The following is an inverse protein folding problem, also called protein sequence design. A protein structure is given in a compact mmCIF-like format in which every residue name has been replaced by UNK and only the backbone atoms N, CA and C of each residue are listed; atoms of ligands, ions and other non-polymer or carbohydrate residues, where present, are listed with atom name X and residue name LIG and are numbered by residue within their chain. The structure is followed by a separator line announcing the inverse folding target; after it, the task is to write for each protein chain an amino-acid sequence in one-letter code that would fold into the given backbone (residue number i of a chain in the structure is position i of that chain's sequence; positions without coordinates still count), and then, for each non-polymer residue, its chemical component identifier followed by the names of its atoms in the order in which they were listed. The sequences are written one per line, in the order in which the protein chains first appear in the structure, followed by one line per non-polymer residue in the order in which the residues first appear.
data_IF_586184399367
#
_entry.id   IF_586184399367
#
_cell.length_a   1.000
_cell.length_b   1.000
_cell.length_c   1.000
_cell.angle_alpha   90.00
_cell.angle_beta   90.00
_cell.angle_gamma   90.00
#
_symmetry.space_group_name_H-M   'P 1'
#
loop_
_entity.id
_entity.type
_entity.pdbx_description
1 polymer ?
#
# COMPACT_ATOMS: atom_id res chain seq x y z
N UNK A 1 19.70 -5.02 7.03
CA UNK A 1 19.69 -4.77 5.58
C UNK A 1 18.30 -4.40 4.90
N UNK A 2 17.74 -3.99 5.73
CA UNK A 2 16.48 -3.25 4.72
C UNK A 2 16.90 -1.77 4.73
N UNK A 3 17.41 -1.32 6.07
CA UNK A 3 17.38 -0.19 6.45
C UNK A 3 18.72 0.97 5.32
N UNK A 4 19.98 0.10 4.77
CA UNK A 4 20.92 0.01 4.01
C UNK A 4 20.05 0.55 2.33
N UNK A 5 19.13 -0.45 2.34
CA UNK A 5 18.56 0.14 1.05
C UNK A 5 18.00 1.51 1.12
N UNK A 6 16.71 1.57 1.97
CA UNK A 6 16.36 2.46 2.11
C UNK A 6 17.60 4.15 1.91
N UNK A 7 18.49 4.03 2.83
CA UNK A 7 19.42 5.55 2.02
C UNK A 7 19.81 5.52 0.73
N UNK A 8 20.33 4.32 0.22
CA UNK A 8 20.70 4.18 -0.88
C UNK A 8 20.05 4.60 -2.11
N UNK A 9 18.40 4.11 -1.85
CA UNK A 9 16.89 4.90 -2.30
C UNK A 9 16.86 6.30 -2.72
N UNK A 10 17.03 7.08 -1.08
CA UNK A 10 16.83 8.61 -1.43
C UNK A 10 18.55 9.41 -1.64
N UNK A 11 19.39 8.55 -1.91
CA UNK A 11 20.09 8.75 -2.66
C UNK A 11 19.92 8.81 -4.03
N UNK A 12 19.11 8.38 -4.74
CA UNK A 12 18.65 7.92 -6.20
C UNK A 12 18.43 9.04 -6.66
N UNK A 13 18.12 9.91 -8.73
CA UNK A 13 17.70 10.17 -8.66
C UNK A 13 15.80 10.60 -8.73
N UNK A 14 15.42 11.45 -8.44
CA UNK A 14 14.10 11.00 -8.53
C UNK A 14 13.25 9.91 -9.92
N UNK A 15 14.21 10.72 -10.96
CA UNK A 15 14.25 9.96 -12.08
C UNK A 15 14.18 8.35 -12.32
N UNK A 16 14.74 7.67 -11.29
CA UNK A 16 14.98 6.14 -11.06
C UNK A 16 14.55 5.94 -10.54
N UNK A 17 14.04 6.12 -9.60
CA UNK A 17 12.96 5.84 -8.00
C UNK A 17 11.82 5.80 -9.22
N UNK A 18 11.30 6.71 -9.96
CA UNK A 18 10.46 6.31 -11.01
C UNK A 18 10.14 5.61 -11.85
N UNK A 19 11.55 4.84 -12.67
CA UNK A 19 11.60 3.74 -13.28
C UNK A 19 11.44 2.32 -12.40
N UNK A 20 11.81 2.73 -10.82
CA UNK A 20 12.00 1.44 -10.00
C UNK A 20 10.24 0.92 -10.17
N UNK A 21 9.48 2.03 -9.49
CA UNK A 21 8.19 2.20 -9.46
C UNK A 21 7.19 1.45 -10.34
N UNK A 22 7.67 2.05 -11.62
CA UNK A 22 7.55 1.93 -12.71
C UNK A 22 7.34 0.32 -13.38
N UNK A 23 8.59 -0.71 -12.69
CA UNK A 23 8.73 -2.01 -12.99
C UNK A 23 8.41 -2.67 -11.77
N UNK A 24 8.13 -2.13 -10.46
CA UNK A 24 7.54 -2.89 -9.22
C UNK A 24 5.81 -3.03 -9.66
N UNK A 25 5.21 -1.89 -9.94
CA UNK A 25 3.84 -1.91 -10.51
C UNK A 25 3.37 -2.32 -11.32
N UNK A 26 4.35 -2.86 -12.69
CA UNK A 26 4.29 -3.55 -13.99
C UNK A 26 4.26 -5.32 -13.31
N UNK A 27 5.21 -5.58 -12.51
CA UNK A 27 5.24 -6.79 -11.53
C UNK A 27 3.78 -6.78 -10.88
N UNK A 28 3.56 -6.27 -10.04
CA UNK A 28 2.42 -5.90 -9.03
C UNK A 28 1.27 -6.09 -10.12
N UNK A 29 0.61 -5.76 -11.17
CA UNK A 29 -0.17 -6.22 -12.11
C UNK A 29 -0.75 -7.76 -11.92
N UNK A 30 0.46 -8.67 -12.08
CA UNK A 30 0.24 -10.05 -11.94
C UNK A 30 -0.23 -10.84 -10.87
N UNK A 31 -0.14 -9.67 -9.46
CA UNK A 31 -1.00 -10.48 -8.16
C UNK A 31 -2.44 -10.75 -8.25
N UNK A 32 -2.93 -11.46 -8.30
CA UNK A 32 -4.50 -11.87 -8.29
C UNK A 32 -4.93 -11.45 -6.56
N UNK A 33 -4.18 -11.37 -5.60
CA UNK A 33 -4.45 -11.13 -4.41
C UNK A 33 -3.65 -10.62 -3.78
N UNK A 34 -4.02 -9.00 -2.86
CA UNK A 34 -3.71 -8.12 -2.54
C UNK A 34 -4.36 -8.25 -1.16
N UNK A 35 -3.87 -9.64 0.03
CA UNK A 35 -3.99 -9.00 1.28
C UNK A 35 -2.30 -8.73 1.53
N UNK A 36 -1.20 -9.92 1.39
CA UNK A 36 0.04 -9.04 1.82
C UNK A 36 1.12 -9.79 1.26
N UNK A 37 1.07 -9.95 -0.03
CA UNK A 37 2.06 -10.13 -0.83
C UNK A 37 3.40 -10.03 -1.38
N UNK A 38 4.81 -10.15 -1.68
CA UNK A 38 5.82 -9.98 -1.20
C UNK A 38 6.04 -8.66 -1.99
N UNK A 39 5.63 -8.37 -3.12
CA UNK A 39 5.53 -7.41 -4.13
C UNK A 39 5.27 -5.69 -3.16
N UNK A 40 4.42 -5.97 -2.17
CA UNK A 40 4.14 -4.95 -1.88
C UNK A 40 5.27 -4.35 -0.45
N UNK A 41 5.48 -4.96 -0.13
CA UNK A 41 6.93 -4.49 0.55
C UNK A 41 8.08 -3.90 -0.68
N UNK A 42 8.01 -4.36 -1.07
CA UNK A 42 9.33 -3.30 -2.24
C UNK A 42 8.75 -2.28 -2.61
N UNK A 43 7.21 -1.98 -2.88
CA UNK A 43 6.18 -0.93 -3.32
C UNK A 43 6.65 0.08 -2.28
N UNK A 44 6.25 -0.51 -1.02
CA UNK A 44 6.43 0.55 0.20
C UNK A 44 7.60 0.81 0.47
N UNK A 45 8.61 0.47 0.26
CA UNK A 45 10.19 0.67 0.65
C UNK A 45 10.63 2.13 -0.58
N UNK A 46 9.99 1.79 -1.60
CA UNK A 46 9.69 3.00 -2.67
C UNK A 46 9.02 3.84 -2.14
N UNK A 47 8.14 3.78 -1.88
CA UNK A 47 6.95 4.90 -1.18
C UNK A 47 7.56 5.40 -0.15
N UNK A 48 8.24 4.50 0.65
CA UNK A 48 8.39 5.72 1.67
C UNK A 48 9.72 6.63 1.36
N UNK A 49 10.11 6.03 0.36
CA UNK A 49 11.48 7.13 0.16
C UNK A 49 11.13 8.08 -0.73
N UNK A 50 9.99 8.30 -1.43
CA UNK A 50 9.84 9.87 -2.67
C UNK A 50 8.24 9.84 -2.09
N UNK A 51 8.13 10.66 -1.60
CA UNK A 51 6.30 10.94 -1.55
C UNK A 51 5.69 10.89 -3.12
N UNK A 52 5.79 11.43 -4.30
CA UNK A 52 5.68 11.09 -5.66
C UNK A 52 5.26 9.60 -5.32
N UNK A 53 6.20 8.70 -5.07
CA UNK A 53 5.96 7.58 -5.45
C UNK A 53 4.77 6.35 -4.76
N UNK A 54 4.74 7.04 -3.38
CA UNK A 54 3.56 6.86 -2.37
C UNK A 54 2.13 7.32 -2.89
N UNK A 55 2.04 8.10 -3.84
CA UNK A 55 0.72 8.37 -4.65
C UNK A 55 0.40 7.48 -5.49
N UNK A 56 1.36 7.18 -6.22
CA UNK A 56 1.33 6.19 -7.48
C UNK A 56 0.91 4.70 -6.69
N UNK A 57 1.47 4.41 -5.60
CA UNK A 57 1.32 3.19 -5.08
C UNK A 57 -0.19 3.29 -4.45
N UNK A 58 -0.87 4.43 -3.60
CA UNK A 58 -2.31 4.42 -3.31
C UNK A 58 -3.05 4.54 -4.77
N UNK A 59 -2.62 5.13 -5.71
CA UNK A 59 -3.65 5.46 -6.65
C UNK A 59 -3.96 3.68 -7.35
N UNK A 60 -2.69 2.79 -7.76
CA UNK A 60 -2.48 1.82 -8.37
C UNK A 60 -3.44 0.56 -6.86
N UNK A 61 -3.31 0.74 -5.89
CA UNK A 61 -4.09 -0.04 -4.73
C UNK A 61 -6.04 0.54 -4.64
N UNK A 62 -6.30 1.64 -4.99
CA UNK A 62 -7.52 2.12 -5.48
C UNK A 62 -8.35 1.29 -7.17
N UNK A 63 -6.88 1.24 -7.81
CA UNK A 63 -7.88 0.52 -9.01
C UNK A 63 -8.02 -0.88 -9.20
N UNK A 64 -7.46 -1.51 -7.86
CA UNK A 64 -7.87 -2.94 -8.07
C UNK A 64 -9.08 -3.71 -7.95
N UNK A 65 -9.19 -4.98 -8.72
CA UNK A 65 -10.68 -5.63 -8.63
C UNK A 65 -10.54 -5.85 -7.36
N UNK A 66 -12.13 -5.42 -7.26
CA UNK A 66 -12.50 -5.63 -5.61
C UNK A 66 -12.58 -7.16 -5.22
N UNK A 67 -12.63 -8.18 -6.18
CA UNK A 67 -12.09 -9.53 -5.29
C UNK A 67 -10.99 -9.99 -5.34
N UNK A 68 -9.97 -8.85 -5.53
CA UNK A 68 -8.62 -9.25 -5.54
C UNK A 68 -8.07 -8.62 -3.96
N UNK A 69 -8.96 -7.44 -3.23
CA UNK A 69 -8.54 -7.27 -2.10
C UNK A 69 -8.88 -8.10 -1.10
N UNK A 70 -7.69 -8.41 -0.37
CA UNK A 70 -8.05 -8.94 1.34
C UNK A 70 -7.89 -8.02 2.26
N UNK A 71 -8.60 -8.70 3.11
CA UNK A 71 -8.65 -7.83 4.72
C UNK A 71 -7.35 -7.83 5.00
N UNK A 72 -6.72 -8.80 5.05
CA UNK A 72 -4.80 -8.37 5.49
C UNK A 72 -3.95 -7.38 5.46
N UNK A 73 -4.49 -7.01 3.93
CA UNK A 73 -3.89 -5.43 3.46
C UNK A 73 -4.06 -4.56 4.10
N UNK A 74 -5.24 -4.21 4.77
CA UNK A 74 -5.32 -2.98 5.84
C UNK A 74 -4.50 -2.53 6.95
N UNK A 75 -4.23 -3.78 7.51
CA UNK A 75 -2.66 -3.81 9.18
C UNK A 75 -1.53 -3.56 8.03
N UNK A 76 -1.45 -4.04 7.15
CA UNK A 76 -0.08 -4.05 5.99
C UNK A 76 0.08 -2.48 5.39
N UNK A 77 -0.93 -1.66 5.30
CA UNK A 77 -0.79 -0.03 4.75
C UNK A 77 -1.42 0.68 6.05
N UNK A 78 -1.82 0.48 7.16
CA UNK A 78 -2.71 1.24 8.02
C UNK A 78 -1.96 2.53 8.71
N UNK A 79 -0.38 2.07 9.06
CA UNK A 79 0.82 3.26 9.40
C UNK A 79 1.30 4.32 8.16
N UNK A 80 0.86 4.05 6.80
CA UNK A 80 1.43 4.88 6.01
C UNK A 80 0.58 6.09 5.74
N UNK A 81 1.00 7.22 5.50
CA UNK A 81 -0.23 8.93 5.54
C UNK A 81 -0.66 8.41 3.99
N UNK A 82 -0.46 7.93 3.13
CA UNK A 82 -1.15 7.78 1.65
C UNK A 82 -2.64 6.60 1.79
N UNK A 83 -2.67 6.20 3.19
CA UNK A 83 -3.67 5.02 3.35
C UNK A 83 -5.08 5.37 3.90
N UNK A 84 -4.90 6.37 4.05
CA UNK A 84 -6.26 7.02 4.68
C UNK A 84 -6.92 7.22 3.04
N UNK A 85 -6.44 7.65 2.53
CA UNK A 85 -7.34 7.95 1.26
C UNK A 85 -7.37 6.70 0.21
N UNK A 86 -6.70 5.17 0.44
CA UNK A 86 -7.21 4.24 -0.01
C UNK A 86 -8.62 3.41 0.55
N UNK A 87 -8.16 3.46 2.14
CA UNK A 87 -9.70 3.19 3.12
C UNK A 87 -10.79 3.70 2.62
N UNK A 88 -10.59 5.58 2.54
CA UNK A 88 -11.79 6.21 1.83
C UNK A 88 -12.25 5.64 0.66
N UNK A 89 -11.60 5.29 -0.44
CA UNK A 89 -12.42 4.95 -1.83
C UNK A 89 -12.60 3.30 -1.18
N UNK A 90 -11.94 2.32 -0.87
CA UNK A 90 -12.73 1.20 -0.29
C UNK A 90 -13.70 1.05 0.64
N UNK A 91 -13.99 2.00 1.20
CA UNK A 91 -15.51 1.91 2.00
C UNK A 91 -16.33 2.41 1.96
N UNK A 92 -16.25 3.33 0.49
CA UNK A 92 -16.90 3.69 -0.43
C UNK A 92 -17.80 3.07 -1.87
N UNK A 93 -16.12 2.14 -2.04
CA UNK A 93 -16.81 1.12 -3.49
C UNK A 93 -17.82 -0.07 -2.65
N UNK A 94 -19.11 -0.39 -3.57
CA UNK A 94 -19.85 -1.45 -2.90
C UNK A 94 -19.69 -3.09 -3.41
N UNK A 95 -18.62 -2.84 -3.87
CA UNK A 95 -17.89 -4.52 -4.46
C UNK A 95 -17.01 -4.87 -3.71
N UNK A 96 -16.30 -3.78 -2.67
CA UNK A 96 -15.08 -4.25 -2.15
C UNK A 96 -16.26 -5.09 -0.45
N UNK A 97 -15.48 -6.36 -0.30
CA UNK A 97 -16.04 -7.49 0.35
C UNK A 97 -16.03 -6.46 1.94
N UNK A 98 -17.32 -7.43 2.69
CA UNK A 98 -17.49 -6.67 4.13
C UNK A 98 -16.41 -6.95 5.09
N UNK A 99 -15.71 -8.11 4.66
CA UNK A 99 -14.54 -8.06 5.73
C UNK A 99 -13.59 -7.54 5.57
N UNK A 100 -13.24 -6.85 4.23
CA UNK A 100 -12.10 -5.45 4.43
C UNK A 100 -12.69 -3.89 5.06
N UNK A 101 -14.03 -4.10 4.77
CA UNK A 101 -14.62 -3.08 5.55
C UNK A 101 -14.31 -3.22 6.84
N UNK A 102 -14.32 -3.86 7.43
CA UNK A 102 -14.65 -3.98 8.73
C UNK A 102 -13.10 -3.94 9.21
N UNK A 103 -12.52 -4.14 8.76
CA UNK A 103 -10.48 -4.25 8.74
C UNK A 103 -10.10 -2.96 9.36
N UNK A 104 -10.83 -2.09 7.89
CA UNK A 104 -11.08 -0.89 8.39
C UNK A 104 -11.53 0.10 9.11
N UNK A 105 -12.64 -0.47 9.65
CA UNK A 105 -13.30 0.22 10.36
C UNK A 105 -12.70 0.02 11.85
N UNK A 106 -11.96 -1.48 12.01
CA UNK A 106 -11.61 -1.81 13.35
C UNK A 106 -10.42 -1.24 13.80
N UNK A 107 -9.67 -0.80 12.37
CA UNK A 107 -8.44 0.16 12.31
C UNK A 107 -8.64 1.64 12.99
N UNK A 108 -10.11 2.74 12.84
CA UNK A 108 -10.54 3.41 12.94
C UNK A 108 -10.96 3.07 14.56
N UNK A 109 -11.77 2.38 14.55
CA UNK A 109 -12.19 1.79 16.27
C UNK A 109 -11.09 2.12 17.47
N UNK A 110 -10.13 0.94 16.79
CA UNK A 110 -8.97 0.67 17.70
C UNK A 110 -7.51 2.07 17.87
N UNK A 111 -8.42 3.19 17.39
CA UNK A 111 -7.37 4.09 17.36
C UNK A 111 -6.10 5.06 17.94
N UNK A 112 -6.48 3.87 19.68
CA UNK A 112 -5.60 4.92 20.71
C UNK A 112 -5.08 3.34 21.53
N UNK A 113 -4.66 2.25 21.18
CA UNK A 113 -4.10 0.97 21.90
C UNK A 113 -3.38 0.68 20.39
N UNK A 114 -2.22 0.40 20.49
CA UNK A 114 -1.10 -0.16 20.33
C UNK A 114 -1.12 -1.53 20.84
N UNK A 115 -1.15 -2.73 19.90
CA UNK A 115 -0.88 -3.64 20.54
C UNK A 115 0.35 -4.23 20.41
N UNK A 116 0.99 -4.83 21.30
CA UNK A 116 2.70 -4.87 21.30
C UNK A 116 2.78 -6.34 21.00
#
# INVERSE_FOLDING_TARGET
MAASIKDRLVALARLEMSVIMDRLLGRARREQEWGTPAILDACMVVAASDPPQSQRLAGFLKERPALQIKPSIVPKIADEPWSQSVFAAWAEDDEISKPVKNAIKARRGNGNVSVK
#
